data_IF_945174308025
#
_entry.id   IF_945174308025
#
_cell.length_a   1.000
_cell.length_b   1.000
_cell.length_c   1.000
_cell.angle_alpha   90.00
_cell.angle_beta   90.00
_cell.angle_gamma   90.00
#
_symmetry.space_group_name_H-M   'P 1'
#
loop_
_entity.id
_entity.type
_entity.pdbx_description
1 polymer ?
#
# COMPACT_ATOMS: atom_id res chain seq x y z
N UNK A 1 16.51 2.48 14.81
CA UNK A 1 15.65 2.55 13.41
C UNK A 1 15.87 2.40 12.14
N UNK A 2 15.27 1.16 11.38
CA UNK A 2 15.46 0.75 10.48
C UNK A 2 14.82 1.53 9.02
N UNK A 3 15.90 2.23 8.37
CA UNK A 3 15.68 3.41 7.45
C UNK A 3 15.27 1.92 6.49
N UNK A 4 14.24 1.63 5.67
CA UNK A 4 14.08 1.23 4.85
C UNK A 4 13.42 1.40 3.01
N UNK A 5 13.68 2.84 2.76
CA UNK A 5 13.72 3.43 1.50
C UNK A 5 14.88 3.99 1.36
N UNK A 6 14.91 4.13 0.07
CA UNK A 6 16.05 4.97 -0.52
C UNK A 6 16.25 6.11 -1.19
N UNK A 7 16.49 7.26 -1.02
CA UNK A 7 16.69 8.34 -1.90
C UNK A 7 18.03 8.67 -2.57
N UNK A 8 18.58 9.04 -3.57
CA UNK A 8 19.68 9.80 -4.60
C UNK A 8 20.39 10.30 -3.57
N UNK A 9 20.28 11.14 -2.97
CA UNK A 9 20.89 12.37 -1.99
C UNK A 9 20.85 12.15 -0.39
N UNK A 10 20.12 11.07 0.29
CA UNK A 10 19.91 10.39 1.48
C UNK A 10 21.08 9.53 1.19
N UNK A 11 21.66 9.41 2.93
CA UNK A 11 22.49 8.18 3.41
C UNK A 11 21.80 6.82 2.70
N UNK A 12 22.55 5.70 2.12
CA UNK A 12 21.83 4.88 1.91
C UNK A 12 21.63 3.98 3.06
N UNK A 13 22.14 4.01 4.19
CA UNK A 13 22.04 3.21 5.83
C UNK A 13 20.60 4.17 6.76
N UNK A 14 21.29 5.19 6.89
CA UNK A 14 20.17 6.15 7.92
C UNK A 14 19.22 7.70 7.52
N UNK A 15 19.28 7.65 6.15
CA UNK A 15 18.66 8.02 5.46
C UNK A 15 18.42 9.69 5.97
N UNK A 16 19.65 10.06 6.52
CA UNK A 16 20.19 11.79 6.53
C UNK A 16 20.69 12.04 5.30
N UNK A 17 19.93 13.48 5.07
CA UNK A 17 20.48 14.05 3.78
C UNK A 17 20.87 15.62 3.91
N UNK A 18 21.21 16.15 2.96
CA UNK A 18 21.23 17.96 3.11
C UNK A 18 22.60 18.36 3.67
N UNK A 19 23.19 19.41 3.61
CA UNK A 19 24.09 20.04 3.73
C UNK A 19 25.32 19.27 5.17
N UNK A 20 24.19 19.23 6.02
CA UNK A 20 24.88 18.64 7.22
C UNK A 20 25.40 17.05 7.21
N UNK A 21 25.02 16.69 6.04
CA UNK A 21 25.51 15.00 5.78
C UNK A 21 25.99 15.07 4.42
N UNK A 22 26.92 15.10 4.09
CA UNK A 22 27.97 15.24 3.01
C UNK A 22 27.87 13.49 2.86
N UNK A 23 27.54 13.05 1.42
CA UNK A 23 27.52 11.88 1.18
C UNK A 23 28.65 11.29 0.27
N UNK A 24 29.36 10.43 0.74
CA UNK A 24 30.68 9.81 -0.01
C UNK A 24 30.12 8.36 -1.71
N UNK A 25 29.85 8.75 -2.45
CA UNK A 25 29.00 7.77 -3.39
C UNK A 25 29.88 6.70 -3.38
N UNK A 26 28.95 5.59 -3.86
CA UNK A 26 30.35 4.05 -4.06
C UNK A 26 30.80 4.16 -4.79
N UNK A 27 32.13 4.01 -5.13
CA UNK A 27 33.02 4.13 -6.33
C UNK A 27 33.06 3.28 -7.04
N UNK A 28 32.49 2.24 -6.80
CA UNK A 28 32.30 0.99 -7.68
C UNK A 28 30.99 0.80 -8.58
N UNK A 29 29.98 1.32 -8.31
CA UNK A 29 28.37 0.50 -8.47
C UNK A 29 27.96 2.65 -8.85
N UNK A 30 28.34 3.39 -8.03
CA UNK A 30 28.14 4.71 -7.97
C UNK A 30 26.47 4.74 -8.12
N UNK A 31 25.81 4.04 -7.49
CA UNK A 31 24.90 3.84 -7.19
C UNK A 31 23.99 5.34 -6.28
N UNK A 32 24.47 4.41 -4.88
CA UNK A 32 24.10 4.54 -3.79
C UNK A 32 25.61 5.88 -3.11
N UNK A 33 24.69 6.13 -2.39
CA UNK A 33 26.49 7.00 -1.23
C UNK A 33 25.91 6.82 0.47
N UNK A 34 27.15 7.08 0.94
CA UNK A 34 27.01 6.90 2.30
C UNK A 34 27.44 8.80 2.88
N UNK A 35 27.00 8.28 4.58
CA UNK A 35 27.95 9.67 5.18
C UNK A 35 29.06 9.02 5.72
N UNK A 36 29.83 9.54 6.57
CA UNK A 36 30.68 9.18 6.82
C UNK A 36 30.77 8.06 8.13
N UNK A 37 29.79 8.17 9.02
CA UNK A 37 29.70 7.63 10.12
C UNK A 37 28.78 6.00 9.71
N UNK A 38 28.56 6.09 8.42
CA UNK A 38 28.13 4.76 7.93
C UNK A 38 28.58 4.01 6.80
N UNK A 39 29.59 4.70 6.30
CA UNK A 39 30.36 4.46 4.95
C UNK A 39 31.10 2.94 4.90
N UNK A 40 31.45 2.61 6.82
CA UNK A 40 31.90 0.99 6.57
C UNK A 40 31.35 -0.13 6.53
N UNK A 41 29.79 0.18 7.56
CA UNK A 41 28.83 -0.74 7.61
C UNK A 41 27.91 -0.70 6.33
N UNK A 42 27.41 0.33 5.77
CA UNK A 42 26.75 0.63 4.98
C UNK A 42 27.27 -0.29 3.12
N UNK A 43 28.96 -0.20 3.10
CA UNK A 43 29.64 -0.84 1.76
C UNK A 43 29.43 -2.49 2.49
N UNK A 44 29.65 -3.15 3.50
CA UNK A 44 29.30 -4.31 3.66
C UNK A 44 27.68 -4.99 3.34
N UNK A 45 26.35 -4.16 3.46
CA UNK A 45 25.40 -4.43 3.40
C UNK A 45 24.91 -4.29 1.99
N UNK A 46 25.16 -3.54 1.52
CA UNK A 46 25.29 -2.79 0.05
C UNK A 46 26.04 -4.08 -1.17
N UNK A 47 27.00 -5.06 -0.79
CA UNK A 47 28.08 -5.73 -1.00
C UNK A 47 27.42 -6.23 -2.23
N UNK A 48 26.74 -7.04 -1.99
CA UNK A 48 25.98 -8.30 -3.04
C UNK A 48 25.09 -7.37 -4.30
N UNK A 49 24.45 -6.32 -3.95
CA UNK A 49 23.93 -5.90 -4.92
C UNK A 49 25.04 -4.77 -5.47
N UNK A 50 26.22 -4.03 -5.26
CA UNK A 50 27.03 -3.14 -5.79
C UNK A 50 28.04 -4.60 -6.72
N UNK A 51 28.05 -5.33 -6.43
CA UNK A 51 28.74 -6.25 -7.21
C UNK A 51 28.44 -6.47 -8.72
N UNK A 52 26.82 -7.13 -8.21
CA UNK A 52 26.20 -7.02 -9.72
C UNK A 52 25.62 -5.86 -10.65
N UNK A 53 25.57 -4.48 -9.72
CA UNK A 53 25.47 -3.38 -10.43
C UNK A 53 26.87 -2.97 -11.12
N UNK A 54 27.62 -3.55 -10.74
CA UNK A 54 29.46 -2.67 -11.39
C UNK A 54 29.33 -3.77 -12.39
N UNK A 55 29.12 -5.41 -12.50
CA UNK A 55 29.07 -5.90 -13.54
C UNK A 55 27.95 -5.72 -14.69
N UNK A 56 27.13 -5.04 -14.74
CA UNK A 56 25.77 -4.70 -15.22
C UNK A 56 26.30 -2.79 -15.96
N UNK A 57 27.51 -2.61 -15.31
CA UNK A 57 27.63 -1.61 -16.18
C UNK A 57 28.26 -1.63 -17.30
N UNK A 58 27.81 -0.78 -18.39
CA UNK A 58 28.06 -0.85 -19.52
C UNK A 58 27.74 -1.87 -20.45
N UNK A 59 27.22 -2.56 -20.04
CA UNK A 59 25.70 -3.51 -20.57
C UNK A 59 24.48 -2.91 -21.19
N UNK A 60 23.97 -3.11 -22.20
CA UNK A 60 22.85 -2.73 -22.50
C UNK A 60 21.88 -3.82 -21.78
N UNK A 61 20.72 -3.53 -21.83
CA UNK A 61 19.79 -2.36 -20.83
C UNK A 61 20.93 -1.98 -19.57
N UNK A 62 21.37 -1.05 -19.28
CA UNK A 62 21.96 -0.46 -18.78
C UNK A 62 20.93 0.43 -17.92
N UNK A 63 21.08 0.23 -16.43
CA UNK A 63 20.10 0.99 -14.99
C UNK A 63 20.68 2.96 -15.42
N UNK A 64 21.66 3.07 -16.37
CA UNK A 64 22.53 4.42 -16.28
C UNK A 64 22.56 4.98 -17.51
N UNK A 65 22.18 4.35 -19.00
CA UNK A 65 22.43 4.69 -20.06
C UNK A 65 20.64 5.24 -20.47
N UNK A 66 20.43 6.45 -21.43
CA UNK A 66 19.14 6.34 -21.87
C UNK A 66 19.40 6.43 -23.85
N UNK A 67 18.89 5.49 -23.74
CA UNK A 67 18.49 5.24 -25.10
C UNK A 67 16.92 4.72 -26.00
N UNK A 68 16.23 5.49 -24.90
CA UNK A 68 14.79 5.02 -24.91
C UNK A 68 14.15 6.62 -25.20
N UNK A 69 13.56 6.99 -26.36
CA UNK A 69 12.36 8.28 -27.10
C UNK A 69 11.23 7.96 -26.11
N UNK A 70 10.76 7.16 -24.93
CA UNK A 70 9.55 7.13 -24.32
C UNK A 70 9.43 6.66 -22.90
N UNK A 71 9.05 7.55 -21.83
CA UNK A 71 8.60 6.79 -21.06
C UNK A 71 8.09 5.35 -20.34
N UNK A 72 7.14 4.97 -20.98
CA UNK A 72 7.01 3.61 -20.94
C UNK A 72 7.90 2.51 -21.40
N UNK A 73 8.96 3.14 -22.13
CA UNK A 73 10.40 2.39 -22.76
C UNK A 73 11.39 2.26 -21.17
N UNK A 74 11.25 3.05 -20.29
CA UNK A 74 12.15 3.24 -19.45
C UNK A 74 11.12 2.35 -18.57
N UNK A 75 10.13 3.09 -17.64
CA UNK A 75 9.49 1.44 -16.76
C UNK A 75 9.63 0.41 -17.11
N UNK A 76 9.17 0.17 -18.54
CA UNK A 76 9.52 -1.74 -19.20
C UNK A 76 11.28 -2.00 -18.50
N UNK A 77 11.84 -1.01 -19.13
CA UNK A 77 13.25 -1.11 -18.88
C UNK A 77 14.13 -1.33 -17.44
N UNK A 78 13.50 -0.38 -16.52
CA UNK A 78 13.65 -0.51 -15.27
C UNK A 78 13.59 -1.92 -14.30
N UNK A 79 11.88 -2.72 -15.00
CA UNK A 79 11.42 -4.01 -14.37
C UNK A 79 12.28 -4.96 -15.06
N UNK A 80 12.60 -4.96 -16.21
CA UNK A 80 13.53 -6.01 -16.99
C UNK A 80 14.96 -6.42 -16.08
N UNK A 81 15.23 -5.08 -15.55
CA UNK A 81 16.54 -4.62 -15.08
C UNK A 81 16.40 -5.27 -13.55
N UNK A 82 15.70 -4.86 -12.87
CA UNK A 82 15.40 -5.53 -11.58
C UNK A 82 15.16 -6.95 -11.51
N UNK A 83 14.60 -7.71 -12.54
CA UNK A 83 14.30 -9.49 -12.55
C UNK A 83 15.43 -9.66 -13.22
N UNK A 84 16.60 -9.12 -14.03
CA UNK A 84 18.07 -9.26 -14.34
C UNK A 84 19.04 -9.43 -13.18
N UNK A 85 18.85 -8.63 -12.06
CA UNK A 85 19.37 -8.81 -10.79
C UNK A 85 19.01 -9.38 -10.12
N UNK A 86 17.68 -9.92 -10.02
CA UNK A 86 17.50 -11.04 -9.17
C UNK A 86 17.84 -12.35 -9.31
N UNK A 87 17.79 -12.37 -10.94
CA UNK A 87 18.57 -13.86 -11.10
C UNK A 87 19.64 -13.39 -10.88
N UNK A 88 20.53 -12.87 -10.72
CA UNK A 88 21.79 -12.73 -10.75
C UNK A 88 22.42 -13.24 -9.03
N UNK A 89 21.58 -12.41 -8.24
CA UNK A 89 21.68 -12.10 -6.85
C UNK A 89 20.93 -13.85 -6.36
N UNK A 90 20.24 -14.78 -7.05
CA UNK A 90 19.77 -16.00 -6.52
C UNK A 90 18.83 -16.15 -5.84
N UNK A 91 18.09 -14.17 -5.29
CA UNK A 91 17.02 -14.14 -4.13
C UNK A 91 16.26 -12.98 -4.50
N UNK A 92 15.36 -12.57 -4.14
CA UNK A 92 14.33 -11.45 -4.53
C UNK A 92 15.02 -10.27 -3.86
N UNK A 93 14.97 -9.02 -4.49
CA UNK A 93 15.08 -7.57 -3.96
C UNK A 93 14.31 -6.99 -2.73
N UNK A 94 15.17 -6.74 -1.85
CA UNK A 94 13.89 -5.92 -0.36
C UNK A 94 13.93 -4.83 -0.87
N UNK A 95 13.11 -3.94 -0.95
CA UNK A 95 12.42 -2.82 -1.00
C UNK A 95 13.51 -1.67 -0.94
N UNK A 96 14.44 -1.49 -0.66
CA UNK A 96 15.85 -0.46 -0.57
C UNK A 96 16.41 -0.70 -1.92
N UNK A 97 16.61 -2.02 -2.22
CA UNK A 97 17.21 -1.98 -3.37
C UNK A 97 16.19 -1.81 -4.41
N UNK A 98 15.03 -2.43 -4.47
CA UNK A 98 14.66 -2.11 -5.12
C UNK A 98 14.13 -0.35 -6.07
N UNK A 99 14.10 0.10 -4.55
CA UNK A 99 13.98 1.99 -4.82
C UNK A 99 15.30 2.49 -5.20
N UNK A 100 16.38 2.04 -5.41
CA UNK A 100 17.59 2.10 -6.28
C UNK A 100 17.59 2.12 -7.76
N UNK A 101 16.86 1.06 -7.99
CA UNK A 101 16.68 0.60 -9.16
C UNK A 101 15.72 1.90 -10.22
N UNK A 102 14.38 1.86 -8.93
CA UNK A 102 13.21 3.04 -9.12
C UNK A 102 13.73 4.33 -9.19
N UNK A 103 14.58 4.31 -8.53
CA UNK A 103 14.33 5.96 -8.43
C UNK A 103 15.99 6.40 -8.48
N UNK A 104 16.95 6.14 -9.84
CA UNK A 104 18.33 6.08 -9.67
C UNK A 104 18.58 7.70 -9.76
N UNK A 105 20.07 8.21 -9.00
CA UNK A 105 20.80 9.17 -9.33
C UNK A 105 20.55 9.82 -10.46
N UNK A 106 19.97 10.97 -11.19
CA UNK A 106 20.01 11.76 -12.27
C UNK A 106 19.72 13.19 -12.16
N UNK A 107 19.90 13.67 -13.69
CA UNK A 107 19.74 14.48 -14.04
C UNK A 107 18.06 14.68 -14.05
N UNK A 108 17.06 15.75 -13.18
CA UNK A 108 15.53 15.50 -13.54
C UNK A 108 15.13 15.69 -15.08
N UNK A 109 15.64 16.36 -15.68
CA UNK A 109 15.45 16.74 -17.31
C UNK A 109 16.26 15.91 -18.05
N UNK A 110 17.64 15.61 -18.69
CA UNK A 110 17.94 15.12 -19.24
C UNK A 110 18.27 13.88 -19.07
N UNK A 111 18.38 13.22 -18.27
CA UNK A 111 18.38 11.90 -17.37
C UNK A 111 20.08 11.72 -17.52
N UNK A 112 20.94 12.61 -17.11
CA UNK A 112 22.79 12.58 -16.77
C UNK A 112 22.58 11.79 -15.79
N UNK A 113 23.50 10.56 -15.58
CA UNK A 113 23.74 9.82 -14.62
C UNK A 113 24.92 9.55 -14.30
N UNK A 114 25.61 10.84 -14.48
CA UNK A 114 27.19 10.73 -13.74
C UNK A 114 27.33 11.67 -12.26
N UNK A 115 27.51 11.24 -11.79
CA UNK A 115 27.24 11.92 -10.33
C UNK A 115 28.23 13.30 -10.31
N UNK A 116 29.07 13.34 -11.31
CA UNK A 116 30.21 14.38 -11.24
C UNK A 116 29.38 15.25 -11.96
N UNK A 117 28.91 15.24 -12.66
CA UNK A 117 28.31 16.14 -13.31
C UNK A 117 26.86 16.50 -12.49
N UNK A 118 26.46 15.89 -12.15
CA UNK A 118 25.48 16.80 -11.11
C UNK A 118 25.52 17.32 -10.09
N UNK A 119 24.34 18.67 -10.15
CA UNK A 119 24.45 19.09 -8.62
C UNK A 119 23.10 18.85 -7.74
N UNK A 120 23.05 18.73 -6.40
CA UNK A 120 22.36 17.96 -5.69
C UNK A 120 21.15 19.38 -5.13
N UNK A 121 19.75 18.79 -5.50
CA UNK A 121 19.09 19.68 -5.00
C UNK A 121 19.26 19.80 -2.79
N UNK A 122 19.55 20.98 -2.42
CA UNK A 122 19.61 21.35 -0.92
C UNK A 122 18.61 20.86 0.03
N UNK A 123 17.76 20.84 -0.58
CA UNK A 123 16.06 20.57 0.16
C UNK A 123 15.91 19.35 0.04
N UNK A 124 15.08 18.28 -1.07
CA UNK A 124 14.68 17.46 -1.07
C UNK A 124 16.05 16.26 -1.51
N UNK A 125 15.17 15.61 -0.76
CA UNK A 125 16.53 14.16 -0.81
C UNK A 125 16.57 13.40 -2.21
N UNK A 126 15.78 13.49 -3.00
CA UNK A 126 15.43 12.85 -4.39
C UNK A 126 15.82 13.33 -5.90
N UNK A 127 16.80 14.40 -5.76
CA UNK A 127 16.56 15.46 -7.45
C UNK A 127 17.67 16.20 -7.28
N UNK A 128 18.47 15.99 -8.68
CA UNK A 128 19.47 16.44 -9.11
C UNK A 128 19.23 16.66 -10.47
N UNK A 129 20.26 17.97 -10.78
CA UNK A 129 20.27 18.66 -12.24
C UNK A 129 22.00 18.84 -12.53
N UNK A 130 22.19 18.74 -13.77
CA UNK A 130 23.21 18.84 -14.52
C UNK A 130 23.38 20.16 -14.80
N UNK A 131 24.84 20.86 -14.94
CA UNK A 131 24.79 22.39 -15.24
C UNK A 131 24.06 22.82 -16.40
N UNK A 132 23.71 22.50 -17.26
CA UNK A 132 22.66 23.01 -18.50
C UNK A 132 21.03 22.86 -17.81
N UNK A 133 20.73 22.17 -16.83
CA UNK A 133 19.67 22.32 -16.12
C UNK A 133 19.41 22.50 -15.07
N UNK A 134 19.85 24.14 -14.55
CA UNK A 134 20.25 24.15 -13.17
C UNK A 134 19.02 25.33 -13.16
N UNK A 135 18.44 25.56 -14.07
CA UNK A 135 17.16 26.72 -14.59
C UNK A 135 15.70 26.31 -13.95
N UNK A 136 16.20 24.53 -14.16
CA UNK A 136 14.56 23.69 -13.45
C UNK A 136 14.40 23.48 -12.26
N UNK A 137 15.43 23.88 -11.48
CA UNK A 137 15.25 24.14 -10.02
C UNK A 137 13.92 24.64 -9.23
N UNK A 138 13.96 25.67 -9.94
CA UNK A 138 12.26 26.85 -9.88
C UNK A 138 11.58 25.95 -10.10
N UNK A 139 11.19 25.25 -11.37
CA UNK A 139 10.12 24.23 -12.12
C UNK A 139 10.07 23.41 -10.85
N UNK A 140 10.72 22.55 -10.42
CA UNK A 140 11.35 21.40 -9.41
C UNK A 140 10.78 21.77 -8.27
N UNK A 141 9.89 22.99 -7.62
CA UNK A 141 9.89 23.48 -6.08
C UNK A 141 8.43 23.06 -5.74
N UNK A 142 7.37 22.54 -6.65
CA UNK A 142 5.85 21.72 -5.85
C UNK A 142 6.54 20.67 -5.92
N UNK A 143 7.67 19.65 -6.60
CA UNK A 143 7.77 18.41 -6.62
C UNK A 143 9.09 18.29 -5.22
N UNK A 144 10.08 19.14 -4.97
CA UNK A 144 10.56 19.20 -4.03
C UNK A 144 10.07 19.33 -2.54
N UNK A 145 8.71 20.06 -2.25
CA UNK A 145 7.74 19.79 -1.14
C UNK A 145 7.69 18.36 -1.34
N UNK A 146 6.92 18.03 -1.72
CA UNK A 146 6.60 16.57 -2.10
C UNK A 146 7.25 15.49 -1.80
N UNK A 147 8.85 15.55 -2.54
CA UNK A 147 9.86 14.50 -1.93
C UNK A 147 10.18 14.60 -0.99
N UNK A 148 10.42 15.86 0.02
CA UNK A 148 10.48 15.95 0.84
C UNK A 148 9.72 15.19 2.52
N UNK A 149 8.28 15.59 1.61
CA UNK A 149 7.34 15.07 2.55
C UNK A 149 7.35 13.50 2.73
N UNK A 150 7.40 12.82 1.25
CA UNK A 150 7.53 11.51 1.06
C UNK A 150 8.92 11.24 2.21
N UNK A 151 9.95 11.37 1.88
CA UNK A 151 10.81 10.81 3.24
C UNK A 151 10.91 11.65 3.98
N UNK A 152 10.38 12.16 4.94
CA UNK A 152 10.27 12.84 6.05
C UNK A 152 8.78 11.82 6.59
N UNK A 153 7.71 11.15 5.83
CA UNK A 153 6.72 10.42 6.15
C UNK A 153 7.28 9.22 6.17
N UNK A 154 8.45 8.90 5.33
CA UNK A 154 8.96 7.34 5.54
C UNK A 154 9.75 7.12 6.98
N UNK A 155 10.28 8.00 7.41
CA UNK A 155 10.65 8.05 8.93
C UNK A 155 9.23 7.90 9.97
N UNK A 156 8.65 9.09 9.57
CA UNK A 156 7.53 8.80 10.49
C UNK A 156 6.63 7.87 10.81
N UNK A 157 6.20 7.24 9.68
CA UNK A 157 5.29 6.00 9.52
C UNK A 157 5.27 4.89 10.10
N UNK A 158 7.17 4.74 10.38
CA UNK A 158 7.65 3.63 10.96
C UNK A 158 7.79 4.10 12.39
N UNK A 159 7.60 5.30 13.14
CA UNK A 159 7.36 5.49 14.02
C UNK A 159 5.71 5.29 14.76
N UNK A 160 4.62 5.63 14.00
CA UNK A 160 3.77 5.70 14.12
C UNK A 160 2.84 4.31 14.19
N UNK A 161 3.07 3.34 13.59
CA UNK A 161 3.31 1.87 13.42
C UNK A 161 3.77 1.10 14.80
N UNK A 162 4.18 2.23 15.98
CA UNK A 162 4.53 1.23 17.32
C UNK A 162 3.49 2.29 18.44
N UNK A 163 2.30 3.14 18.09
CA UNK A 163 2.19 3.73 18.76
C UNK A 163 0.55 3.10 19.27
N UNK A 164 -0.11 3.60 20.09
CA UNK A 164 -1.53 3.77 20.41
C UNK A 164 -2.44 4.74 19.68
N UNK A 165 -3.55 4.32 18.52
CA UNK A 165 -3.95 4.55 18.21
C UNK A 165 -5.02 6.05 19.20
N UNK A 166 -4.83 7.12 18.39
CA UNK A 166 -5.46 8.15 18.86
C UNK A 166 -7.04 7.39 19.08
N UNK A 167 -7.18 7.53 20.55
CA UNK A 167 -9.04 7.09 20.84
C UNK A 167 -9.76 7.93 20.48
N UNK A 168 -10.80 8.04 19.47
CA UNK A 168 -11.79 8.81 19.41
C UNK A 168 -12.42 9.66 20.32
N UNK A 169 -12.25 10.63 20.76
CA UNK A 169 -13.16 11.21 21.96
C UNK A 169 -14.52 10.65 21.92
N UNK A 170 -14.91 10.45 23.18
CA UNK A 170 -16.33 10.08 23.77
C UNK A 170 -17.24 10.95 23.46
N UNK A 171 -16.71 12.24 23.83
CA UNK A 171 -17.89 13.25 23.31
C UNK A 171 -18.58 13.17 21.38
N UNK A 172 -17.48 12.76 20.58
CA UNK A 172 -17.48 12.29 19.07
C UNK A 172 -18.81 11.08 18.84
N UNK A 173 -19.18 10.32 19.33
CA UNK A 173 -20.23 9.06 20.07
C UNK A 173 -21.22 9.70 18.67
N UNK A 174 -20.89 10.17 17.66
CA UNK A 174 -22.14 10.08 16.68
C UNK A 174 -21.59 9.25 16.02
N UNK A 175 -22.49 8.14 15.82
CA UNK A 175 -22.57 6.65 14.75
C UNK A 175 -22.13 7.46 13.23
N UNK A 176 -21.95 8.86 13.15
CA UNK A 176 -21.99 9.47 11.90
C UNK A 176 -19.97 9.23 11.50
N UNK A 177 -20.01 8.79 10.00
CA UNK A 177 -18.39 9.61 9.52
C UNK A 177 -17.76 11.04 9.67
N UNK A 178 -16.69 11.15 10.16
CA UNK A 178 -16.38 12.58 9.44
C UNK A 178 -16.77 12.73 7.36
N UNK A 179 -16.78 14.25 7.23
CA UNK A 179 -17.14 14.09 5.89
C UNK A 179 -16.08 13.73 5.46
N UNK A 180 -14.85 13.58 5.37
CA UNK A 180 -13.44 13.54 5.26
C UNK A 180 -12.27 13.26 5.87
N UNK A 181 -11.27 12.91 4.81
CA UNK A 181 -9.61 12.15 5.90
C UNK A 181 -9.29 13.49 6.66
N UNK A 182 -9.98 14.71 5.76
CA UNK A 182 -9.14 16.10 6.44
C UNK A 182 -9.94 16.12 7.81
N UNK A 183 -11.31 16.26 7.72
CA UNK A 183 -11.92 16.37 9.04
C UNK A 183 -11.75 15.62 9.81
N UNK A 184 -11.61 14.22 9.70
CA UNK A 184 -11.04 12.80 10.32
C UNK A 184 -9.90 13.49 11.00
N UNK A 185 -8.78 13.63 10.36
CA UNK A 185 -7.78 13.83 11.12
C UNK A 185 -7.31 15.32 11.58
N UNK A 186 -8.73 16.22 12.00
CA UNK A 186 -8.79 17.36 12.77
C UNK A 186 -9.23 16.89 13.84
N UNK A 187 -10.05 15.41 14.05
CA UNK A 187 -10.58 15.68 15.26
C UNK A 187 -9.90 14.19 16.20
N UNK A 188 -9.18 13.25 15.21
CA UNK A 188 -8.81 12.32 15.49
C UNK A 188 -7.20 12.39 15.48
N UNK A 189 -6.40 13.13 14.59
CA UNK A 189 -5.28 13.01 14.43
C UNK A 189 -4.22 13.01 15.36
N UNK A 190 -3.04 12.36 15.05
CA UNK A 190 -2.24 12.81 16.51
C UNK A 190 -1.68 14.10 16.29
N UNK A 191 -1.56 14.13 17.61
CA UNK A 191 -1.03 15.90 17.50
C UNK A 191 0.49 16.07 18.43
N UNK A 192 1.55 15.49 17.49
CA UNK A 192 2.73 15.29 18.24
C UNK A 192 3.62 16.46 17.68
N UNK A 193 3.96 17.63 18.83
CA UNK A 193 4.32 18.55 19.02
C UNK A 193 6.02 18.50 17.81
N UNK A 194 6.86 17.55 17.99
CA UNK A 194 8.24 17.29 17.53
C UNK A 194 8.07 17.45 16.09
N UNK A 195 6.79 17.13 15.19
CA UNK A 195 6.71 16.73 13.79
C UNK A 195 5.96 17.77 13.06
N UNK A 196 6.70 18.07 11.59
CA UNK A 196 5.99 18.87 10.86
C UNK A 196 3.83 18.61 10.89
N UNK A 197 3.15 19.12 10.59
CA UNK A 197 1.31 18.79 11.13
C UNK A 197 1.39 18.35 9.88
N UNK A 198 1.79 18.57 8.42
CA UNK A 198 1.44 18.18 7.35
C UNK A 198 2.35 16.43 6.80
N UNK A 199 3.25 16.34 7.47
CA UNK A 199 3.80 14.93 7.93
C UNK A 199 3.20 13.93 8.84
N UNK A 200 2.81 14.50 9.70
CA UNK A 200 1.63 13.75 10.81
C UNK A 200 0.39 13.60 9.98
N UNK A 201 -0.04 14.76 9.43
CA UNK A 201 -1.30 14.30 8.08
C UNK A 201 -1.29 13.43 7.25
N UNK A 202 0.14 13.50 6.29
CA UNK A 202 0.39 12.49 5.69
C UNK A 202 0.23 10.97 6.27
N UNK A 203 0.92 10.89 7.18
CA UNK A 203 1.21 9.56 7.74
C UNK A 203 0.03 8.66 8.45
N UNK A 204 -0.49 9.80 9.20
CA UNK A 204 -2.09 8.80 9.98
C UNK A 204 -3.07 8.90 8.63
N UNK A 205 -3.20 9.75 7.33
CA UNK A 205 -4.13 9.16 6.48
C UNK A 205 -3.89 8.39 6.21
N UNK A 206 -2.21 7.58 5.52
CA UNK A 206 -2.67 6.37 5.39
C UNK A 206 -2.32 5.36 6.36
N UNK A 207 -2.67 5.53 7.55
CA UNK A 207 -2.94 4.22 8.66
C UNK A 207 -4.32 4.34 8.64
N UNK A 208 -5.34 5.11 8.35
CA UNK A 208 -6.42 5.62 8.40
C UNK A 208 -7.71 5.04 7.05
N UNK A 209 -6.92 5.05 6.06
CA UNK A 209 -7.52 5.36 4.71
C UNK A 209 -8.05 3.59 4.33
N UNK A 210 -7.52 2.58 5.02
CA UNK A 210 -8.48 1.67 4.28
C UNK A 210 -9.71 1.33 5.44
N UNK A 211 -9.48 1.56 6.99
CA UNK A 211 -10.63 1.20 7.97
C UNK A 211 -11.53 2.15 7.86
N UNK A 212 -10.89 3.62 8.00
CA UNK A 212 -12.25 4.48 7.19
C UNK A 212 -13.15 4.50 5.26
N UNK A 213 -12.50 3.46 4.93
CA UNK A 213 -12.71 3.68 3.19
C UNK A 213 -14.04 2.32 3.55
N UNK A 214 -13.51 1.39 4.27
CA UNK A 214 -14.67 0.26 4.26
C UNK A 214 -15.77 0.82 5.21
N UNK A 215 -15.31 1.42 6.59
CA UNK A 215 -16.83 2.34 6.85
C UNK A 215 -17.70 3.14 5.99
N UNK A 216 -16.92 3.35 5.31
CA UNK A 216 -17.70 4.52 4.39
C UNK A 216 -18.43 3.82 3.12
N UNK A 217 -17.96 2.61 2.67
CA UNK A 217 -18.69 1.74 1.80
C UNK A 217 -19.92 1.11 2.51
N UNK A 218 -19.48 0.57 4.11
CA UNK A 218 -20.63 0.03 4.69
C UNK A 218 -21.74 1.57 4.88
N UNK A 219 -21.54 2.33 5.16
CA UNK A 219 -22.85 3.31 5.02
C UNK A 219 -23.68 3.66 3.94
N UNK A 220 -22.61 3.66 2.63
CA UNK A 220 -22.86 3.72 1.45
C UNK A 220 -23.81 2.83 1.09
N UNK A 221 -23.64 1.26 1.86
CA UNK A 221 -24.65 0.17 1.20
C UNK A 221 -25.67 -0.28 2.25
N UNK A 222 -25.62 1.19 3.02
CA UNK A 222 -26.68 0.81 3.99
C UNK A 222 -26.70 -0.76 4.74
N UNK A 223 -25.41 -1.19 5.02
CA UNK A 223 -25.59 -2.78 5.57
C UNK A 223 -25.38 -2.55 7.09
N UNK A 224 -26.48 -3.47 7.60
CA UNK A 224 -26.37 -3.62 8.93
C UNK A 224 -25.59 -4.43 9.78
N UNK A 225 -24.47 -3.79 10.73
CA UNK A 225 -23.82 -4.36 11.25
C UNK A 225 -23.99 -5.07 12.32
N UNK A 226 -23.75 -6.46 12.95
CA UNK A 226 -24.02 -6.80 14.14
C UNK A 226 -22.80 -6.81 15.04
N UNK A 227 -22.93 -7.45 15.72
CA UNK A 227 -21.97 -7.51 17.01
C UNK A 227 -20.54 -7.72 16.78
N UNK A 228 -20.71 -9.34 16.07
CA UNK A 228 -19.54 -9.74 15.19
C UNK A 228 -19.53 -8.96 13.76
N UNK A 229 -18.23 -8.50 13.36
CA UNK A 229 -18.07 -8.43 11.81
C UNK A 229 -17.03 -9.14 11.36
N UNK A 230 -17.53 -9.66 10.36
CA UNK A 230 -16.42 -10.70 9.60
C UNK A 230 -16.15 -10.01 7.97
N UNK A 231 -14.64 -9.34 8.16
CA UNK A 231 -14.70 -8.82 6.91
C UNK A 231 -13.37 -9.87 6.21
N UNK A 232 -13.51 -9.71 5.01
CA UNK A 232 -12.61 -10.42 4.19
C UNK A 232 -12.03 -9.65 3.18
N UNK A 233 -10.39 -9.22 3.27
CA UNK A 233 -9.52 -8.21 2.43
C UNK A 233 -9.29 -9.67 1.22
N UNK A 234 -9.87 -9.03 0.27
CA UNK A 234 -9.19 -9.99 -1.12
C UNK A 234 -7.81 -9.52 -1.56
N UNK A 235 -6.90 -9.89 -2.32
CA UNK A 235 -5.73 -9.52 -2.78
C UNK A 235 -5.05 -9.55 -1.99
N UNK A 236 -4.94 -9.46 -0.71
CA UNK A 236 -4.27 -9.08 0.28
C UNK A 236 -2.51 -8.74 -0.15
N UNK A 237 -1.85 -7.68 0.11
CA UNK A 237 -0.29 -8.10 0.15
C UNK A 237 0.19 -7.89 1.60
N UNK A 238 1.67 -8.01 1.47
CA UNK A 238 2.32 -7.78 2.65
C UNK A 238 2.04 -6.57 3.79
N UNK A 239 1.69 -5.58 2.30
CA UNK A 239 1.48 -3.96 2.61
C UNK A 239 0.24 -3.73 3.41
N UNK A 240 -1.09 -4.70 3.03
CA UNK A 240 -2.28 -4.50 4.15
C UNK A 240 -1.84 -5.54 5.12
N UNK A 241 -0.88 -5.51 5.61
CA UNK A 241 -0.45 -6.29 7.08
C UNK A 241 0.40 -5.13 7.69
N UNK A 242 0.89 -4.15 7.56
CA UNK A 242 1.30 -3.28 8.15
C UNK A 242 0.97 -2.68 9.70
N UNK A 243 -0.41 -3.05 9.67
CA UNK A 243 -1.23 -2.10 10.46
C UNK A 243 -2.45 -2.42 10.56
N UNK A 244 -3.03 -3.59 11.06
CA UNK A 244 -4.22 -4.39 11.00
C UNK A 244 -4.88 -3.49 12.28
N UNK A 245 -4.41 -3.36 13.24
CA UNK A 245 -4.83 -2.55 14.60
C UNK A 245 -5.63 -1.49 14.29
N UNK A 246 -5.29 -0.75 12.83
CA UNK A 246 -6.27 0.58 12.31
C UNK A 246 -7.37 0.27 12.52
N UNK A 247 -8.04 -0.64 11.96
CA UNK A 247 -9.35 -1.31 12.00
C UNK A 247 -10.11 -1.36 13.31
N UNK A 248 -9.27 -1.28 14.68
CA UNK A 248 -10.35 -1.02 15.75
C UNK A 248 -11.06 0.32 15.62
N UNK A 249 -10.60 1.13 14.49
CA UNK A 249 -11.59 2.80 14.36
C UNK A 249 -13.19 1.97 14.11
N UNK A 250 -12.92 0.67 13.31
CA UNK A 250 -14.51 0.74 12.60
C UNK A 250 -15.40 0.11 14.01
N UNK A 251 -14.70 -0.29 15.26
CA UNK A 251 -15.63 -0.22 16.41
C UNK A 251 -16.12 1.20 17.30
N UNK A 252 -14.86 2.13 16.74
CA UNK A 252 -15.48 3.43 17.84
C UNK A 252 -16.38 3.87 16.88
N UNK A 253 -16.50 4.11 15.83
CA UNK A 253 -17.91 4.38 14.65
C UNK A 253 -18.94 3.44 14.66
N UNK A 254 -19.11 2.26 14.74
CA UNK A 254 -20.06 1.41 15.36
C UNK A 254 -19.55 0.66 16.14
N UNK A 255 -20.33 1.11 17.33
CA UNK A 255 -19.79 0.72 18.89
C UNK A 255 -20.82 -0.50 19.40
N UNK A 256 -21.50 -1.16 18.66
CA UNK A 256 -22.51 -2.22 19.22
C UNK A 256 -21.47 -3.47 18.79
N UNK A 257 -20.32 -3.39 18.01
CA UNK A 257 -19.27 -4.20 17.29
C UNK A 257 -18.27 -4.54 18.84
N UNK A 258 -18.25 -6.29 19.23
CA UNK A 258 -17.43 -6.51 20.69
C UNK A 258 -16.35 -7.55 19.60
N UNK A 259 -16.64 -8.03 18.62
CA UNK A 259 -15.77 -8.75 17.67
C UNK A 259 -15.27 -8.42 16.24
N UNK A 260 -14.29 -8.36 15.96
CA UNK A 260 -14.12 -8.23 14.69
C UNK A 260 -12.88 -9.20 14.09
N UNK A 261 -13.25 -9.87 12.88
CA UNK A 261 -12.35 -10.78 12.36
C UNK A 261 -11.63 -10.35 10.77
N UNK A 262 -10.65 -10.07 10.70
CA UNK A 262 -10.10 -9.73 9.63
C UNK A 262 -9.49 -11.40 8.72
N UNK A 263 -10.13 -11.25 7.64
CA UNK A 263 -9.18 -12.43 6.89
C UNK A 263 -8.57 -12.09 5.75
N UNK A 264 -7.41 -11.93 5.62
CA UNK A 264 -6.41 -11.41 4.55
C UNK A 264 -6.68 -12.90 3.33
N UNK A 265 -6.86 -12.24 2.18
CA UNK A 265 -6.53 -13.53 1.42
C UNK A 265 -5.57 -12.86 0.68
N UNK A 266 -4.52 -13.46 -0.39
CA UNK A 266 -4.18 -13.52 -1.33
C UNK A 266 -2.69 -14.47 -1.75
N UNK A 267 -2.05 -14.68 -2.68
CA UNK A 267 -1.35 -15.47 -3.09
C UNK A 267 0.02 -14.97 -2.82
N UNK A 268 0.12 -13.05 -2.65
CA UNK A 268 1.47 -12.39 -2.64
C UNK A 268 1.86 -12.58 -0.82
N UNK A 269 0.76 -13.06 -0.13
CA UNK A 269 1.22 -13.47 1.45
C UNK A 269 2.28 -14.52 1.65
N UNK A 270 2.33 -15.59 0.36
CA UNK A 270 3.42 -16.41 0.60
C UNK A 270 4.60 -15.91 1.15
N UNK A 271 5.27 -16.84 1.68
CA UNK A 271 6.37 -16.55 3.15
C UNK A 271 6.17 -15.66 4.35
N UNK A 272 4.56 -15.32 4.74
CA UNK A 272 4.52 -15.07 6.06
C UNK A 272 4.34 -16.12 6.87
N UNK A 273 5.05 -16.53 8.05
CA UNK A 273 4.84 -17.82 8.87
C UNK A 273 3.83 -17.74 9.60
N UNK A 274 3.53 -16.48 10.12
CA UNK A 274 2.42 -16.57 10.71
C UNK A 274 0.87 -16.33 10.62
N UNK A 275 0.25 -17.62 10.80
CA UNK A 275 -1.81 -17.83 10.55
C UNK A 275 -2.62 -16.87 10.76
N UNK A 276 -2.03 -16.80 11.85
CA UNK A 276 -2.76 -15.41 12.58
C UNK A 276 -2.08 -14.54 14.16
N UNK A 277 -2.71 -13.44 13.78
CA UNK A 277 -1.93 -12.71 15.19
C UNK A 277 -3.76 -11.44 16.08
N UNK A 278 -3.34 -11.52 17.24
CA UNK A 278 -4.00 -10.38 17.68
C UNK A 278 -3.32 -9.23 18.01
N UNK A 279 -4.01 -8.34 17.13
CA UNK A 279 -3.49 -7.11 17.37
C UNK A 279 -3.59 -6.23 18.96
N UNK A 280 -2.17 -5.69 18.96
CA UNK A 280 -3.03 -4.48 20.51
C UNK A 280 -3.76 -3.46 20.47
N UNK A 281 -4.84 -3.70 21.05
CA UNK A 281 -5.78 -2.28 20.94
C UNK A 281 -5.70 -1.28 21.59
N UNK A 282 -5.99 -0.05 21.74
CA UNK A 282 -6.38 1.06 22.42
C UNK A 282 -6.70 1.01 23.58
N UNK A 283 -6.52 1.55 24.60
CA UNK A 283 -7.26 1.36 25.73
C UNK A 283 -8.62 1.30 25.91
N UNK A 284 -9.24 2.32 25.11
CA UNK A 284 -10.73 2.06 25.19
C UNK A 284 -11.56 0.67 24.33
N UNK A 285 -11.04 0.38 23.61
CA UNK A 285 -11.35 -1.08 22.80
C UNK A 285 -11.09 -2.16 24.03
N UNK A 286 -9.89 -1.84 24.77
CA UNK A 286 -9.33 -3.16 26.04
C UNK A 286 -10.42 -2.62 27.20
N UNK A 287 -10.89 -1.76 27.02
CA UNK A 287 -11.85 -1.81 28.73
C UNK A 287 -13.19 -1.99 28.36
N UNK A 288 -13.74 -1.86 26.72
CA UNK A 288 -14.55 -2.80 26.84
C UNK A 288 -14.83 -3.75 25.91
N UNK A 289 -13.65 -4.91 26.85
CA UNK A 289 -13.52 -5.86 26.18
C UNK A 289 -13.84 -6.28 24.23
N UNK A 290 -13.21 -5.35 23.42
CA UNK A 290 -13.13 -5.30 22.06
C UNK A 290 -12.28 -7.02 21.78
N UNK A 291 -12.41 -7.51 20.94
CA UNK A 291 -11.73 -8.74 20.08
C UNK A 291 -11.29 -7.94 18.45
N UNK A 292 -10.02 -8.11 18.38
CA UNK A 292 -9.42 -8.20 17.04
C UNK A 292 -8.69 -9.25 16.66
N UNK A 293 -8.91 -10.15 15.41
CA UNK A 293 -8.56 -10.97 15.74
C UNK A 293 -7.89 -10.84 14.13
N UNK A 294 -6.74 -11.24 13.30
CA UNK A 294 -6.45 -11.54 12.07
C UNK A 294 -5.90 -12.83 11.44
N UNK A 295 -6.47 -13.72 10.41
CA UNK A 295 -6.20 -14.58 9.95
C UNK A 295 -5.28 -14.27 8.16
N UNK A 296 -4.29 -15.05 8.09
CA UNK A 296 -3.54 -14.88 7.07
C UNK A 296 -3.73 -15.43 5.78
N UNK A 297 -4.59 -15.95 5.14
CA UNK A 297 -4.57 -17.00 4.20
C UNK A 297 -3.27 -16.63 2.60
N UNK A 298 -2.52 -17.41 2.41
CA UNK A 298 -1.36 -17.16 1.27
C UNK A 298 -1.96 -18.31 -0.14
N UNK A 299 -3.37 -18.33 -0.73
CA UNK A 299 -4.19 -18.55 -1.30
C UNK A 299 -4.85 -17.60 -2.58
N UNK A 300 -5.82 -18.19 -3.72
CA UNK A 300 -6.52 -17.61 -4.45
C UNK A 300 -7.40 -17.59 -3.48
N UNK A 301 -8.80 -16.44 -3.60
CA UNK A 301 -9.68 -16.32 -2.80
C UNK A 301 -10.27 -17.60 -3.19
N UNK A 302 -11.20 -18.11 -4.52
CA UNK A 302 -11.70 -18.83 -5.15
C UNK A 302 -11.02 -20.43 -4.40
N UNK A 303 -10.09 -20.92 -4.19
CA UNK A 303 -9.51 -21.51 -3.46
C UNK A 303 -9.52 -21.87 -1.84
N UNK A 304 -9.37 -20.69 -1.21
CA UNK A 304 -9.72 -20.63 0.00
C UNK A 304 -11.31 -20.80 0.34
N UNK A 305 -12.54 -20.28 -0.59
CA UNK A 305 -14.07 -20.63 -0.34
C UNK A 305 -14.15 -22.01 -0.51
N UNK A 306 -13.52 -22.89 -1.05
CA UNK A 306 -13.58 -24.72 -0.89
C UNK A 306 -12.98 -25.44 0.35
N UNK A 307 -12.28 -24.67 0.95
CA UNK A 307 -11.73 -25.21 2.35
C UNK A 307 -13.44 -25.33 3.46
N UNK A 308 -13.23 -26.27 4.27
CA UNK A 308 -14.23 -27.06 5.34
C UNK A 308 -14.40 -25.87 6.52
N UNK A 309 -13.07 -24.79 6.88
CA UNK A 309 -13.49 -23.97 7.50
C UNK A 309 -13.37 -22.59 7.13
N UNK A 310 -14.13 -22.77 5.58
CA UNK A 310 -15.01 -21.10 5.02
C UNK A 310 -15.43 -20.30 6.17
N UNK A 311 -15.12 -19.36 6.48
CA UNK A 311 -16.67 -18.15 7.25
C UNK A 311 -16.96 -17.55 6.23
N UNK A 312 -18.18 -17.48 5.99
CA UNK A 312 -19.15 -16.33 5.06
C UNK A 312 -18.68 -14.84 5.93
N UNK A 313 -18.14 -14.00 5.45
CA UNK A 313 -17.60 -12.90 5.35
C UNK A 313 -19.20 -11.91 5.27
N UNK A 314 -19.33 -10.76 6.34
CA UNK A 314 -20.03 -10.03 6.35
C UNK A 314 -19.92 -8.87 5.28
N UNK A 315 -19.15 -8.29 4.86
CA UNK A 315 -18.07 -8.24 3.76
C UNK A 315 -16.99 -8.16 3.22
N UNK A 316 -16.71 -8.43 2.26
CA UNK A 316 -15.69 -8.01 1.44
C UNK A 316 -15.02 -7.05 1.23
N UNK A 317 -13.68 -6.81 1.23
CA UNK A 317 -12.99 -5.31 0.29
C UNK A 317 -11.55 -5.89 0.07
N UNK A 318 -11.45 -5.10 -1.32
CA UNK A 318 -9.84 -4.84 -1.82
C UNK A 318 -9.47 -3.72 -1.78
N UNK A 319 -8.43 -3.78 -1.30
CA UNK A 319 -7.43 -2.35 -1.56
C UNK A 319 -6.87 -2.35 -2.77
N UNK A 320 -6.96 -1.03 -3.98
CA UNK A 320 -6.08 -1.20 -4.84
C UNK A 320 -5.78 -2.50 -5.78
N UNK A 321 -6.66 -3.19 -5.50
CA UNK A 321 -6.41 -4.59 -6.01
C UNK A 321 -6.10 -4.88 -7.71
N UNK A 322 -6.72 -3.97 -8.30
CA UNK A 322 -6.26 -3.96 -10.02
C UNK A 322 -7.03 -5.43 -10.89
N UNK A 323 -8.05 -5.32 -10.10
CA UNK A 323 -8.57 -6.71 -10.76
C UNK A 323 -8.81 -6.22 -12.50
N UNK A 324 -8.50 -5.23 -13.28
CA UNK A 324 -8.73 -4.81 -14.59
C UNK A 324 -7.36 -5.16 -14.73
N UNK A 325 -6.07 -5.02 -14.40
CA UNK A 325 -4.86 -5.48 -14.81
C UNK A 325 -4.48 -6.75 -15.54
N UNK A 326 -4.97 -7.63 -15.53
CA UNK A 326 -5.32 -8.73 -16.36
C UNK A 326 -5.90 -8.67 -17.80
N UNK A 327 -4.76 -8.17 -19.04
CA UNK A 327 -5.35 -7.91 -20.31
C UNK A 327 -5.46 -9.13 -21.29
N UNK A 328 -4.90 -10.36 -20.86
CA UNK A 328 -5.87 -11.26 -21.12
C UNK A 328 -7.08 -12.14 -20.55
N UNK A 329 -8.10 -11.08 -20.26
CA UNK A 329 -9.83 -11.46 -19.40
C UNK A 329 -9.53 -13.21 -19.95
N UNK A 330 -10.10 -13.73 -19.45
CA UNK A 330 -10.74 -15.08 -19.43
C UNK A 330 -9.47 -15.86 -20.07
N UNK A 331 -7.93 -15.46 -19.63
CA UNK A 331 -7.16 -16.76 -19.84
C UNK A 331 -6.65 -17.82 -18.84
N UNK A 332 -6.59 -18.75 -18.67
CA UNK A 332 -6.15 -19.72 -17.37
C UNK A 332 -4.69 -18.70 -16.65
N UNK A 333 -4.59 -17.69 -17.14
CA UNK A 333 -3.93 -16.52 -16.05
C UNK A 333 -4.20 -15.51 -15.42
N UNK A 334 -5.46 -15.65 -16.00
CA UNK A 334 -7.07 -14.41 -15.10
C UNK A 334 -7.46 -15.32 -13.96
N UNK A 335 -6.46 -14.96 -12.90
CA UNK A 335 -6.72 -15.81 -11.52
C UNK A 335 -7.86 -14.61 -11.00
N UNK A 336 -8.85 -13.06 -11.58
CA UNK A 336 -9.61 -12.66 -11.26
C UNK A 336 -10.68 -13.53 -11.54
N UNK A 337 -10.73 -13.46 -12.98
CA UNK A 337 -12.12 -14.39 -13.25
C UNK A 337 -12.46 -15.15 -12.18
N UNK A 338 -12.03 -16.09 -12.02
CA UNK A 338 -12.62 -17.61 -11.03
C UNK A 338 -13.39 -16.27 -9.87
N UNK A 339 -12.07 -15.66 -9.08
CA UNK A 339 -12.69 -14.83 -7.86
C UNK A 339 -13.61 -14.11 -7.62
N UNK A 340 -13.93 -13.40 -9.07
CA UNK A 340 -15.08 -12.62 -9.05
C UNK A 340 -16.21 -13.10 -9.25
N UNK A 341 -15.92 -14.15 -9.67
CA UNK A 341 -17.76 -15.44 -9.80
C UNK A 341 -17.41 -15.66 -8.09
N UNK A 342 -16.75 -16.24 -7.71
CA UNK A 342 -16.73 -16.90 -6.24
C UNK A 342 -17.51 -16.07 -5.60
N UNK A 343 -17.05 -14.35 -5.43
CA UNK A 343 -17.10 -13.04 -4.48
C UNK A 343 -18.91 -12.91 -5.14
N UNK A 344 -19.80 -13.05 -6.03
CA UNK A 344 -20.68 -12.91 -6.57
C UNK A 344 -21.46 -13.90 -6.17
N UNK A 345 -21.01 -15.29 -5.89
CA UNK A 345 -21.57 -16.64 -5.37
C UNK A 345 -22.06 -16.16 -4.18
N UNK A 346 -21.49 -16.03 -3.50
CA UNK A 346 -20.78 -15.59 -1.82
C UNK A 346 -22.29 -14.76 -1.58
N UNK A 347 -22.47 -13.65 -2.12
CA UNK A 347 -23.47 -13.03 -1.92
C UNK A 347 -23.41 -11.70 -0.86
N UNK A 348 -22.21 -11.52 -0.27
CA UNK A 348 -21.77 -10.78 0.46
C UNK A 348 -21.39 -9.67 -0.20
N UNK A 349 -21.58 -8.21 0.36
CA UNK A 349 -21.06 -7.01 -0.13
C UNK A 349 -19.41 -7.13 -0.63
N UNK A 350 -19.54 -6.13 -1.70
CA UNK A 350 -18.00 -6.27 -2.22
C UNK A 350 -17.47 -4.44 -2.08
N UNK A 351 -16.58 -4.44 -1.28
CA UNK A 351 -16.21 -2.65 -1.72
C UNK A 351 -14.71 -2.81 -2.03
N UNK A 352 -15.05 -1.76 -3.14
CA UNK A 352 -13.15 -2.15 -3.74
C UNK A 352 -12.83 -0.73 -3.59
N UNK A 353 -11.44 -0.46 -3.75
CA UNK A 353 -10.52 0.98 -4.28
C UNK A 353 -9.58 0.71 -5.20
N UNK A 354 -9.53 2.31 -5.86
CA UNK A 354 -8.42 1.83 -7.24
C UNK A 354 -7.70 3.56 -6.83
N UNK A 355 -6.61 3.57 -7.52
CA UNK A 355 -5.68 4.74 -7.48
C UNK A 355 -6.37 5.64 -8.12
N UNK A 356 -6.52 5.63 -9.44
CA UNK A 356 -7.28 6.62 -10.25
C UNK A 356 -8.88 6.47 -10.75
N UNK A 357 -9.15 7.51 -11.67
CA UNK A 357 -10.86 7.22 -12.34
C UNK A 357 -11.14 5.76 -13.15
N UNK A 358 -10.02 6.12 -13.99
CA UNK A 358 -9.52 4.95 -14.95
C UNK A 358 -9.42 3.91 -14.88
N UNK A 359 -8.68 3.47 -13.67
CA UNK A 359 -8.98 2.21 -13.06
C UNK A 359 -10.21 1.58 -12.20
N UNK A 360 -10.41 2.37 -11.28
CA UNK A 360 -11.41 2.13 -10.96
C UNK A 360 -12.96 2.14 -11.88
N UNK A 361 -12.79 2.62 -13.47
CA UNK A 361 -13.96 2.30 -14.36
C UNK A 361 -13.97 0.85 -14.60
N UNK A 362 -12.45 0.68 -15.16
CA UNK A 362 -12.42 -0.40 -15.37
C UNK A 362 -12.66 -1.88 -14.59
N UNK A 363 -11.90 -1.55 -13.01
CA UNK A 363 -12.32 -2.78 -12.15
C UNK A 363 -14.20 -2.44 -11.99
N UNK A 364 -14.75 -1.43 -12.31
CA UNK A 364 -16.19 -1.53 -12.05
C UNK A 364 -16.68 -2.41 -13.34
N UNK A 365 -16.16 -2.33 -14.44
CA UNK A 365 -16.91 -3.10 -15.59
C UNK A 365 -16.40 -4.59 -15.53
N UNK A 366 -15.43 -4.70 -15.01
CA UNK A 366 -14.98 -6.33 -14.42
C UNK A 366 -15.36 -7.20 -13.69
N UNK A 367 -15.87 -6.47 -12.24
CA UNK A 367 -16.53 -7.10 -11.60
C UNK A 367 -18.03 -7.20 -12.01
N UNK A 368 -18.85 -6.06 -12.65
CA UNK A 368 -20.17 -6.48 -13.41
C UNK A 368 -19.93 -7.67 -14.51
N UNK A 369 -19.19 -7.29 -15.83
CA UNK A 369 -19.11 -8.81 -16.16
C UNK A 369 -18.98 -9.48 -15.64
N UNK A 370 -17.98 -9.95 -14.89
CA UNK A 370 -17.40 -11.09 -14.17
C UNK A 370 -18.81 -12.31 -12.88
N UNK A 371 -19.34 -11.35 -13.10
CA UNK A 371 -20.21 -12.15 -12.20
C UNK A 371 -22.17 -11.31 -12.04
N UNK A 372 -23.33 -11.84 -12.29
CA UNK A 372 -24.45 -11.32 -12.74
C UNK A 372 -25.07 -11.33 -11.18
N UNK A 373 -23.94 -11.65 -10.01
CA UNK A 373 -24.87 -11.69 -8.93
C UNK A 373 -24.04 -10.35 -8.38
N UNK A 374 -23.76 -9.72 -8.77
CA UNK A 374 -22.87 -8.11 -8.34
C UNK A 374 -24.10 -7.13 -9.09
N UNK A 375 -24.47 -6.20 -7.78
CA UNK A 375 -25.08 -4.89 -8.64
C UNK A 375 -24.55 -3.57 -8.26
N UNK A 376 -24.28 -2.78 -8.81
CA UNK A 376 -23.46 -1.66 -8.86
C UNK A 376 -24.18 -0.59 -7.71
N UNK A 377 -23.43 -0.03 -6.78
CA UNK A 377 -23.92 0.86 -5.62
C UNK A 377 -23.74 2.62 -5.77
N UNK A 378 -22.40 2.24 -5.91
CA UNK A 378 -21.60 3.44 -5.91
C UNK A 378 -20.11 3.41 -6.91
N UNK A 379 -19.74 4.77 -7.51
CA UNK A 379 -18.26 4.55 -7.70
C UNK A 379 -18.20 5.80 -7.92
N UNK A 380 -17.25 6.18 -6.94
CA UNK A 380 -16.52 8.10 -6.91
C UNK A 380 -15.48 8.30 -6.93
N UNK A 381 -15.05 9.32 -6.23
CA UNK A 381 -13.89 9.56 -5.24
C UNK A 381 -14.20 9.35 -4.29
N UNK A 382 -13.15 8.85 -3.50
CA UNK A 382 -13.73 8.41 -2.05
C UNK A 382 -12.82 9.02 -1.13
N UNK A 383 -13.53 9.75 -0.04
CA UNK A 383 -13.09 10.86 0.74
C UNK A 383 -12.00 10.82 1.95
N UNK A 384 -11.82 9.60 1.72
CA UNK A 384 -11.08 8.95 2.83
C UNK A 384 -9.80 8.41 2.37
N UNK A 385 -9.52 8.39 1.00
CA UNK A 385 -8.09 8.37 0.35
C UNK A 385 -7.20 9.45 1.31
N UNK A 386 -6.22 7.95 0.82
CA UNK A 386 -4.72 9.05 1.79
C UNK A 386 -4.60 10.00 1.33
N UNK A 387 -3.72 10.88 1.85
CA UNK A 387 -3.12 12.43 1.68
C UNK A 387 -1.28 11.73 1.68
N UNK A 388 -0.98 10.57 1.49
CA UNK A 388 0.64 10.03 1.30
C UNK A 388 0.75 10.05 0.21
N UNK A 389 1.86 10.76 -0.14
CA UNK A 389 2.61 10.77 -1.75
C UNK A 389 3.47 9.71 -1.66
N UNK A 390 3.35 8.63 -2.54
CA UNK A 390 4.40 8.08 -2.74
C UNK A 390 4.78 8.31 -4.40
N UNK A 391 5.93 8.12 -4.02
CA UNK A 391 6.70 8.04 -5.23
C UNK A 391 6.34 6.65 -6.83
N UNK A 392 6.49 7.37 -7.93
CA UNK A 392 5.49 6.55 -9.01
C UNK A 392 7.03 6.41 -9.58
N UNK A 393 7.61 5.18 -10.29
CA UNK A 393 8.58 5.28 -10.76
C UNK A 393 7.98 4.97 -12.43
N UNK A 394 7.54 4.80 -12.49
CA UNK A 394 6.49 4.65 -14.11
C UNK A 394 6.82 5.63 -14.85
N UNK A 395 5.96 6.93 -14.14
CA UNK A 395 6.17 8.29 -14.79
C UNK A 395 6.94 9.15 -14.06
N UNK A 396 8.04 8.86 -12.63
CA UNK A 396 8.41 9.96 -11.98
C UNK A 396 7.43 11.16 -11.52
N UNK A 397 6.02 10.84 -11.73
CA UNK A 397 5.51 11.65 -10.25
C UNK A 397 4.79 10.91 -9.28
N UNK A 398 3.18 11.05 -8.87
CA UNK A 398 3.09 10.88 -7.50
C UNK A 398 1.99 10.10 -7.60
N UNK A 399 1.82 8.96 -6.79
CA UNK A 399 0.45 8.26 -6.56
C UNK A 399 -0.12 8.64 -5.47
N UNK A 400 -1.26 8.04 -4.67
CA UNK A 400 -1.88 7.68 -3.29
C UNK A 400 -2.97 6.79 -3.60
N UNK A 401 -2.87 6.09 -1.94
CA UNK A 401 -3.59 4.86 -2.02
C UNK A 401 -5.13 5.40 -2.27
N UNK A 402 -5.63 4.49 -2.38
CA UNK A 402 -7.16 4.57 -2.32
C UNK A 402 -8.28 5.26 -2.68
N UNK A 403 -7.72 6.18 -3.82
CA UNK A 403 -8.45 7.32 -3.76
C UNK A 403 -9.97 7.63 -4.85
N UNK A 404 -10.41 5.81 -5.28
CA UNK A 404 -11.19 5.88 -5.69
C UNK A 404 -12.17 4.99 -4.94
N UNK A 405 -13.56 4.63 -4.52
CA UNK A 405 -14.30 3.82 -4.21
C UNK A 405 -15.15 3.61 -5.02
N UNK A 406 -15.44 1.99 -4.81
CA UNK A 406 -16.68 1.05 -5.70
C UNK A 406 -17.04 0.33 -4.24
N UNK A 407 -18.49 0.14 -4.81
CA UNK A 407 -19.35 -0.79 -3.46
C UNK A 407 -19.87 -1.18 -4.54
N UNK A 408 -20.72 -3.09 -4.28
CA UNK A 408 -21.65 -3.57 -4.75
C UNK A 408 -22.20 -4.33 -3.99
N UNK A 409 -23.30 -4.36 -4.21
CA UNK A 409 -24.42 -5.28 -3.09
C UNK A 409 -24.51 -6.83 -4.08
N UNK A 410 -24.56 -7.99 -3.51
CA UNK A 410 -24.66 -9.58 -3.61
C UNK A 410 -26.41 -9.29 -4.02
N UNK A 411 -26.81 -9.57 -5.39
CA UNK A 411 -28.01 -9.85 -5.50
C UNK A 411 -29.02 -10.85 -4.57
N UNK A 412 -29.95 -10.30 -4.05
CA UNK A 412 -30.50 -11.26 -2.65
C UNK A 412 -30.63 -12.50 -3.38
N UNK A 413 -30.10 -14.07 -2.49
CA UNK A 413 -30.22 -15.10 -2.98
C UNK A 413 -31.25 -15.11 -2.74
N UNK A 414 -32.23 -15.16 -3.53
CA UNK A 414 -33.43 -15.63 -3.47
C UNK A 414 -33.72 -17.00 -2.65
N UNK A 415 -34.20 -16.73 -1.45
CA UNK A 415 -34.61 -18.03 -0.49
C UNK A 415 -34.25 -19.46 0.01
N UNK A 416 -33.13 -19.79 -0.86
CA UNK A 416 -32.77 -21.55 -1.47
C UNK A 416 -31.89 -21.95 -0.96
N UNK A 417 -31.42 -21.17 0.10
CA UNK A 417 -29.62 -21.60 0.80
C UNK A 417 -29.75 -20.91 2.18
N UNK A 418 -30.79 -21.16 2.77
CA UNK A 418 -30.86 -20.66 4.35
C UNK A 418 -30.45 -22.00 4.72
N UNK A 419 -30.69 -23.42 3.86
CA UNK A 419 -31.08 -24.51 4.59
C UNK A 419 -29.82 -25.35 5.01
N UNK A 420 -28.60 -24.83 5.02
CA UNK A 420 -26.73 -25.99 4.70
C UNK A 420 -26.62 -25.39 6.15
N UNK A 421 -27.00 -24.74 7.19
CA UNK A 421 -26.03 -24.44 7.98
C UNK A 421 -26.83 -25.04 9.26
N UNK A 422 -27.52 -26.32 9.51
CA UNK A 422 -27.80 -26.95 10.43
C UNK A 422 -27.80 -28.26 10.27
N UNK A 423 -26.62 -29.06 10.34
CA UNK A 423 -26.54 -30.54 10.23
C UNK A 423 -26.34 -30.70 12.02
N UNK A 424 -28.21 -30.65 12.66
CA UNK A 424 -27.79 -31.70 13.96
C UNK A 424 -27.16 -33.20 13.98
N UNK A 425 -26.97 -33.11 15.12
CA UNK A 425 -26.39 -34.67 15.57
C UNK A 425 -26.93 -35.68 15.41
N UNK A 426 -26.55 -36.63 14.78
CA UNK A 426 -27.47 -37.95 14.36
C UNK A 426 -26.62 -38.82 15.65
N UNK A 427 -27.50 -39.12 16.88
CA UNK A 427 -27.55 -40.10 17.84
C UNK A 427 -29.03 -40.63 17.76
N UNK A 428 -28.26 -42.16 17.95
CA UNK A 428 -29.48 -42.59 18.60
C UNK A 428 -30.92 -43.75 17.24
N UNK A 429 -30.41 -44.93 17.24
CA UNK A 429 -30.28 -45.90 18.37
C UNK A 429 -29.37 -47.04 17.94
#
# INVERSE_FOLDING_TARGET
MEWNSFYSNACYECGNWGDSYPLTMCKSCRAVGFCDKDLKIGVERHKALCEVLTELRGSSPSVFISEGDSQASWALMKTNLMLIIQLKLGRKLNKQEEEVLKFPKRCLSCFETDPERLTDCKVCPGTSFCSRHLQSQEEHAVRCRKLTECAASDVFFALLLRREIPGIPEDHSSSKLPEDMNQFLKNCGPNIAHFPHNVQRSASSEVFTRPLSLLYGIERLRYSVGDVLVIHVVGASAIDLEDPSAFEIVRHFRPNIKELLLVFVGPDLKGIDVPSMTPYLCSQCKKSDVKLDVHIISKLYHEFFEETGFRIPDIVVGYNIGIHECLEADSERDTWAPTVKTLGKLGSPLVVTSYTLEEAQRDYERILKGSRHFVGVMMEKNPFGSLRHYRDFENDEFYYQNQFIMAFTGKEMTECMRGLTLREDMMCD
#
